data_IF_002683142809
#
_entry.id   IF_002683142809
#
_cell.length_a   1.000
_cell.length_b   1.000
_cell.length_c   1.000
_cell.angle_alpha   90.00
_cell.angle_beta   90.00
_cell.angle_gamma   90.00
#
_symmetry.space_group_name_H-M   'P 1'
#
loop_
_entity.id
_entity.type
_entity.pdbx_description
1 polymer ?
#
# COMPACT_ATOMS: atom_id res chain seq x y z
N UNK A 1 15.04 0.10 39.87
CA UNK A 1 14.78 -1.38 39.16
C UNK A 1 14.33 -0.81 37.98
N UNK A 2 15.50 -1.53 37.33
CA UNK A 2 15.01 -1.59 35.49
C UNK A 2 14.40 -3.09 34.91
N UNK A 3 12.84 -2.65 34.55
CA UNK A 3 12.56 -3.63 33.76
C UNK A 3 13.15 -4.08 32.47
N UNK A 4 13.59 -5.03 32.48
CA UNK A 4 13.69 -6.14 31.37
C UNK A 4 12.76 -6.43 30.25
N UNK A 5 12.56 -6.13 29.40
CA UNK A 5 11.29 -6.54 28.66
C UNK A 5 12.02 -7.79 27.93
N UNK A 6 11.53 -8.90 28.56
CA UNK A 6 11.30 -10.36 28.13
C UNK A 6 11.04 -10.16 26.29
N UNK A 7 11.67 -10.48 25.35
CA UNK A 7 11.23 -10.78 23.85
C UNK A 7 11.12 -12.34 23.98
N UNK A 8 9.69 -12.27 24.13
CA UNK A 8 9.21 -13.72 23.53
C UNK A 8 9.56 -14.03 21.56
N UNK A 9 10.52 -15.16 21.76
CA UNK A 9 10.80 -15.72 20.36
C UNK A 9 9.68 -16.19 19.82
N UNK A 10 8.94 -15.43 18.99
CA UNK A 10 8.35 -16.17 18.08
C UNK A 10 8.31 -17.29 17.17
N UNK A 11 8.20 -18.83 17.30
CA UNK A 11 8.60 -19.43 16.45
C UNK A 11 8.83 -19.58 15.09
N UNK A 12 10.12 -19.56 14.79
CA UNK A 12 9.83 -19.58 12.94
C UNK A 12 9.02 -20.08 12.25
N UNK A 13 7.92 -19.54 11.80
CA UNK A 13 7.16 -20.69 10.33
C UNK A 13 7.62 -20.39 9.49
N UNK A 14 7.92 -20.97 8.85
CA UNK A 14 7.94 -20.93 7.00
C UNK A 14 6.87 -20.39 6.76
N UNK A 15 7.58 -18.99 6.17
CA UNK A 15 5.99 -18.37 4.86
C UNK A 15 5.57 -19.30 3.77
N UNK A 16 4.42 -19.05 3.71
CA UNK A 16 3.78 -19.55 2.65
C UNK A 16 4.58 -19.30 1.26
N UNK A 17 4.85 -20.33 0.57
CA UNK A 17 5.11 -19.74 -0.80
C UNK A 17 4.25 -18.87 -1.41
N UNK A 18 4.72 -17.60 -2.06
CA UNK A 18 3.67 -16.81 -2.94
C UNK A 18 3.43 -17.34 -4.50
N UNK A 19 2.11 -17.92 -4.59
CA UNK A 19 1.76 -18.56 -5.79
C UNK A 19 0.74 -17.32 -6.78
N UNK A 20 0.43 -16.09 -5.99
CA UNK A 20 -0.32 -15.71 -6.89
C UNK A 20 -0.07 -13.88 -5.78
N UNK A 21 -0.39 -12.61 -6.29
CA UNK A 21 -0.66 -11.27 -6.08
C UNK A 21 -1.31 -11.95 -4.79
N UNK A 22 -2.30 -12.34 -4.87
CA UNK A 22 -3.47 -12.57 -3.82
C UNK A 22 -2.59 -13.34 -2.33
N UNK A 23 -1.95 -13.71 -2.52
CA UNK A 23 -0.56 -14.04 -1.75
C UNK A 23 0.18 -13.24 -0.77
N UNK A 24 0.22 -11.71 -1.65
CA UNK A 24 0.61 -11.02 -0.68
C UNK A 24 0.13 -9.95 0.18
N UNK A 25 0.87 -9.99 1.64
CA UNK A 25 -0.08 -9.36 2.73
C UNK A 25 -0.56 -7.75 2.07
N UNK A 26 0.20 -7.13 1.37
CA UNK A 26 0.27 -5.72 0.72
C UNK A 26 -0.88 -5.49 -0.16
N UNK A 27 -0.77 -6.55 -1.13
CA UNK A 27 -2.76 -6.19 -1.95
C UNK A 27 -3.66 -6.92 -1.19
N UNK A 28 -3.51 -7.77 -0.68
CA UNK A 28 -4.70 -8.19 0.85
C UNK A 28 -5.47 -6.80 1.74
N UNK A 29 -4.15 -6.47 2.44
CA UNK A 29 -4.65 -5.55 3.13
C UNK A 29 -4.96 -3.77 2.49
N UNK A 30 -4.45 -3.80 1.08
CA UNK A 30 -4.57 -2.44 0.46
C UNK A 30 -6.14 -2.20 0.14
N UNK A 31 -6.17 -3.97 -0.78
CA UNK A 31 -7.72 -4.05 -0.88
C UNK A 31 -8.64 -4.07 0.20
N UNK A 32 -8.38 -4.36 1.35
CA UNK A 32 -9.38 -4.14 2.60
C UNK A 32 -9.60 -2.49 2.30
N UNK A 33 -8.39 -1.78 2.68
CA UNK A 33 -8.32 -0.19 3.12
C UNK A 33 -9.22 0.50 1.73
N UNK A 34 -9.14 0.06 0.76
CA UNK A 34 -9.76 0.58 -0.18
C UNK A 34 -11.18 0.24 -0.66
N UNK A 35 -11.86 -0.67 -0.57
CA UNK A 35 -12.90 -1.33 0.46
C UNK A 35 -13.82 -0.48 1.76
N UNK A 36 -12.61 -0.35 2.74
CA UNK A 36 -13.25 0.44 3.61
C UNK A 36 -13.79 1.83 3.12
N UNK A 37 -12.71 2.35 2.53
CA UNK A 37 -12.47 3.94 1.89
C UNK A 37 -13.87 4.41 1.34
N UNK A 38 -14.31 3.05 0.26
CA UNK A 38 -15.70 3.16 -0.53
C UNK A 38 -16.54 3.05 0.24
N UNK A 39 -16.68 2.63 1.51
CA UNK A 39 -17.99 1.87 1.96
C UNK A 39 -18.15 2.94 3.07
N UNK A 40 -17.45 3.58 3.79
CA UNK A 40 -17.38 4.51 5.27
C UNK A 40 -16.90 5.92 4.73
N UNK A 41 -15.89 5.95 3.84
CA UNK A 41 -15.40 7.69 3.58
C UNK A 41 -16.10 7.98 2.58
N UNK A 42 -16.12 7.90 1.46
CA UNK A 42 -16.89 8.29 -0.29
C UNK A 42 -18.17 8.66 0.60
N UNK A 43 -19.17 7.99 1.17
CA UNK A 43 -20.81 8.49 1.51
C UNK A 43 -20.87 9.45 2.33
N UNK A 44 -19.77 10.07 3.23
CA UNK A 44 -19.05 10.85 3.58
C UNK A 44 -18.96 12.22 3.41
N UNK A 45 -18.26 12.25 1.81
CA UNK A 45 -18.45 13.25 1.09
C UNK A 45 -18.98 13.67 0.16
N UNK A 46 -20.11 15.03 0.63
CA UNK A 46 -21.03 15.18 0.06
C UNK A 46 -20.83 15.77 -1.75
N UNK A 47 -21.68 15.72 -2.14
CA UNK A 47 -21.92 15.93 -3.68
C UNK A 47 -20.62 15.93 -4.35
N UNK A 48 -20.46 17.40 -4.96
CA UNK A 48 -19.17 17.20 -6.12
C UNK A 48 -18.17 17.87 -5.44
N UNK A 49 -17.25 17.10 -4.24
CA UNK A 49 -16.18 16.96 -3.19
C UNK A 49 -15.06 16.82 -4.47
N UNK A 50 -14.25 18.15 -4.94
CA UNK A 50 -13.43 17.80 -5.46
C UNK A 50 -12.15 17.01 -5.15
N UNK A 51 -12.60 16.26 -4.30
CA UNK A 51 -11.19 15.64 -3.39
C UNK A 51 -12.25 13.96 -4.33
N UNK A 52 -13.13 13.39 -3.97
CA UNK A 52 -13.86 12.38 -4.05
C UNK A 52 -13.18 11.27 -5.19
N UNK A 53 -13.88 12.27 -6.61
CA UNK A 53 -12.97 10.67 -7.31
C UNK A 53 -11.55 10.66 -7.58
N UNK A 54 -10.46 11.55 -6.95
CA UNK A 54 -8.88 11.45 -6.67
C UNK A 54 -9.11 10.75 -5.71
N UNK A 55 -9.74 10.68 -4.35
CA UNK A 55 -9.47 9.50 -3.47
C UNK A 55 -9.73 8.20 -4.15
N UNK A 56 -11.11 7.98 -4.72
CA UNK A 56 -11.25 6.55 -5.34
C UNK A 56 -10.47 6.32 -5.84
N UNK A 57 -9.67 6.78 -7.09
CA UNK A 57 -9.24 6.69 -8.41
C UNK A 57 -7.47 6.49 -7.64
N UNK A 58 -6.96 6.97 -6.72
CA UNK A 58 -5.82 6.48 -6.03
C UNK A 58 -6.13 5.66 -4.84
N UNK A 59 -6.99 4.94 -4.48
CA UNK A 59 -7.18 3.98 -3.33
C UNK A 59 -7.36 2.71 -4.43
N UNK A 60 -7.78 2.54 -5.41
CA UNK A 60 -8.08 1.69 -6.08
C UNK A 60 -7.06 1.23 -7.13
N UNK A 61 -6.32 2.42 -7.27
CA UNK A 61 -5.19 2.18 -7.94
C UNK A 61 -3.85 1.23 -7.23
N UNK A 62 -4.20 1.30 -6.40
CA UNK A 62 -2.92 0.80 -5.29
C UNK A 62 -2.46 -0.90 -5.61
N UNK A 63 -4.18 -1.38 -5.43
CA UNK A 63 -4.21 -2.84 -5.31
C UNK A 63 -3.87 -3.67 -6.79
N UNK A 64 -4.80 -2.18 -7.64
CA UNK A 64 -3.98 -2.78 -9.15
C UNK A 64 -2.98 -3.14 -9.89
N UNK A 65 -2.53 -1.56 -9.03
CA UNK A 65 -0.50 -1.94 -9.14
C UNK A 65 0.51 -2.73 -8.73
N UNK A 66 0.09 -3.16 -7.25
CA UNK A 66 0.89 -3.85 -6.73
C UNK A 66 0.53 -5.62 -7.51
N UNK A 67 -1.31 -5.72 -8.21
CA UNK A 67 -1.18 -6.79 -9.27
C UNK A 67 -0.67 -7.15 -10.37
N UNK A 68 -0.54 -5.83 -11.08
CA UNK A 68 0.30 -5.51 -12.30
C UNK A 68 1.50 -5.66 -12.30
N UNK A 69 2.10 -5.34 -11.36
CA UNK A 69 3.71 -4.98 -10.82
C UNK A 69 4.12 -6.69 -10.62
N UNK A 70 3.30 -7.68 -9.92
CA UNK A 70 3.41 -8.85 -9.62
C UNK A 70 3.21 -9.84 -11.19
N UNK A 71 2.36 -9.20 -11.94
CA UNK A 71 2.15 -10.20 -13.16
C UNK A 71 3.72 -9.68 -13.85
N UNK A 72 4.14 -8.52 -13.73
CA UNK A 72 4.99 -7.61 -14.80
C UNK A 72 6.50 -8.26 -14.19
N UNK A 73 6.57 -9.22 -13.15
CA UNK A 73 7.79 -9.04 -11.89
C UNK A 73 9.00 -9.99 -13.02
N UNK A 74 8.79 -10.34 -14.00
CA UNK A 74 10.06 -11.11 -14.68
C UNK A 74 10.31 -10.43 -16.19
N UNK A 75 9.92 -9.33 -16.61
CA UNK A 75 9.89 -8.20 -17.52
C UNK A 75 11.07 -7.46 -17.20
N UNK A 76 11.82 -6.99 -17.96
CA UNK A 76 13.31 -6.18 -17.45
C UNK A 76 12.89 -5.03 -17.31
N UNK A 77 12.25 -4.48 -15.82
CA UNK A 77 12.29 -2.61 -15.53
C UNK A 77 10.94 -1.98 -15.44
N UNK A 78 9.60 -2.79 -15.79
CA UNK A 78 8.52 -2.03 -15.78
C UNK A 78 7.63 -1.85 -14.32
N UNK A 79 7.91 -3.33 -14.06
CA UNK A 79 7.08 -3.77 -12.78
C UNK A 79 7.51 -2.64 -11.57
N UNK A 80 9.02 -2.30 -11.28
CA UNK A 80 9.60 -1.82 -10.31
C UNK A 80 8.39 -0.37 -10.39
N UNK A 81 8.38 0.03 -11.65
CA UNK A 81 8.09 1.45 -12.05
C UNK A 81 6.43 1.41 -11.87
N UNK A 82 5.36 0.30 -11.65
CA UNK A 82 4.73 -0.02 -11.33
C UNK A 82 4.30 0.16 -10.03
N UNK A 83 5.26 -0.49 -9.21
CA UNK A 83 5.49 -0.18 -7.67
C UNK A 83 5.48 0.90 -7.26
N UNK A 84 5.92 1.67 -7.37
CA UNK A 84 6.24 3.62 -7.41
C UNK A 84 5.04 4.23 -7.56
N UNK A 85 3.83 3.82 -8.75
CA UNK A 85 2.84 4.24 -8.71
C UNK A 85 2.26 4.00 -7.38
N UNK A 86 2.37 2.15 -6.98
CA UNK A 86 1.75 2.48 -5.72
C UNK A 86 2.15 3.25 -4.45
N UNK A 87 2.96 3.26 -4.77
CA UNK A 87 4.04 4.29 -3.39
C UNK A 87 3.28 5.40 -2.98
N UNK A 88 3.41 6.41 -4.05
CA UNK A 88 2.85 7.83 -4.38
C UNK A 88 1.66 7.45 -4.30
N UNK A 89 0.55 6.47 -4.63
CA UNK A 89 -0.85 6.88 -4.78
C UNK A 89 -1.26 6.18 -3.20
N UNK A 90 -0.62 5.71 -2.43
CA UNK A 90 -0.44 5.49 -0.75
C UNK A 90 -0.28 7.18 -0.09
N UNK A 91 0.73 7.73 -0.90
CA UNK A 91 0.77 8.94 -0.54
C UNK A 91 -0.63 10.07 -0.77
N UNK A 92 -0.85 10.26 -1.47
CA UNK A 92 -1.94 10.68 -2.52
C UNK A 92 -3.19 10.46 -1.77
N UNK A 93 -3.47 9.19 -1.39
CA UNK A 93 -4.29 8.35 -0.31
C UNK A 93 -4.34 9.45 1.08
N UNK A 94 -3.46 9.14 1.98
CA UNK A 94 -3.48 9.75 2.97
C UNK A 94 -3.57 11.12 2.63
N UNK A 95 -3.25 12.11 2.11
CA UNK A 95 -3.13 13.48 2.20
C UNK A 95 -4.68 13.84 1.44
N UNK A 96 -5.26 12.64 0.83
CA UNK A 96 -6.99 13.45 0.30
C UNK A 96 -7.48 12.70 1.85
N UNK A 97 -7.18 11.62 2.50
CA UNK A 97 -8.06 11.08 4.02
C UNK A 97 -8.16 12.13 4.53
N UNK A 98 -6.71 12.87 4.77
CA UNK A 98 -6.58 14.55 6.09
C UNK A 98 -7.36 15.63 5.40
N UNK A 99 -7.19 15.90 3.74
CA UNK A 99 -8.34 16.85 3.52
C UNK A 99 -9.81 16.09 4.06
N UNK A 100 -10.25 14.99 3.37
CA UNK A 100 -11.82 14.59 3.78
C UNK A 100 -11.98 14.82 5.39
N UNK A 101 -10.86 14.57 6.14
CA UNK A 101 -11.22 14.12 8.03
C UNK A 101 -10.90 16.12 8.09
N UNK A 102 -10.52 16.60 7.43
CA UNK A 102 -10.80 18.61 8.05
C UNK A 102 -11.16 19.04 7.60
N UNK A 103 -12.07 18.55 6.11
CA UNK A 103 -12.99 19.89 5.53
C UNK A 103 -14.34 19.42 5.68
N UNK A 104 -14.47 18.03 5.29
CA UNK A 104 -15.56 17.55 5.11
C UNK A 104 -16.68 16.52 5.92
N UNK A 105 -15.67 15.92 6.92
CA UNK A 105 -16.09 15.34 7.80
C UNK A 105 -16.69 15.92 9.10
N UNK A 106 -17.81 15.89 9.44
CA UNK A 106 -18.45 16.57 10.60
C UNK A 106 -18.09 15.88 12.27
N UNK A 107 -18.37 14.41 12.47
CA UNK A 107 -18.65 13.59 13.76
C UNK A 107 -17.31 12.92 13.42
N UNK A 108 -17.26 13.05 15.18
CA UNK A 108 -15.97 12.72 15.77
C UNK A 108 -15.67 11.23 15.08
N UNK A 109 -16.41 10.23 14.99
CA UNK A 109 -16.10 8.53 15.30
C UNK A 109 -15.44 8.79 13.70
N UNK A 110 -16.17 9.71 12.46
CA UNK A 110 -16.15 9.77 11.25
C UNK A 110 -14.49 10.32 10.68
N UNK A 111 -14.11 11.00 11.83
CA UNK A 111 -12.79 11.75 12.32
C UNK A 111 -11.81 10.86 12.63
N UNK A 112 -11.99 9.91 12.85
CA UNK A 112 -11.22 8.45 13.69
C UNK A 112 -11.15 8.08 12.84
N UNK A 113 -12.19 7.32 12.07
CA UNK A 113 -12.70 6.51 10.90
C UNK A 113 -10.85 6.90 9.81
N UNK A 114 -11.47 8.15 9.47
CA UNK A 114 -10.23 8.47 8.44
C UNK A 114 -8.23 8.26 9.24
N UNK A 115 -8.45 9.00 10.38
CA UNK A 115 -6.88 8.95 11.11
C UNK A 115 -6.42 7.73 11.47
N UNK A 116 -7.29 6.64 11.70
CA UNK A 116 -7.22 4.85 11.45
C UNK A 116 -6.77 4.43 10.21
N UNK A 117 -7.10 4.74 9.18
CA UNK A 117 -6.87 4.77 7.96
C UNK A 117 -6.00 5.05 7.02
N UNK A 118 -5.38 6.63 7.93
CA UNK A 118 -3.96 7.36 7.41
C UNK A 118 -2.97 6.49 7.94
N UNK A 119 -2.72 5.74 9.02
CA UNK A 119 -2.24 5.50 10.08
C UNK A 119 -1.84 4.23 9.46
N UNK A 120 -2.38 3.36 9.01
CA UNK A 120 -2.88 1.88 8.13
C UNK A 120 -2.32 2.12 6.88
N UNK A 121 -2.26 3.52 5.71
CA UNK A 121 -1.41 3.39 4.48
C UNK A 121 -0.04 4.15 4.80
N UNK A 122 0.23 4.94 5.87
CA UNK A 122 1.46 4.71 6.37
C UNK A 122 2.52 3.84 6.31
N UNK A 123 1.82 2.88 7.35
CA UNK A 123 2.65 1.83 7.50
C UNK A 123 2.31 0.55 6.62
N UNK A 124 1.20 0.41 5.20
CA UNK A 124 1.10 -0.41 4.10
C UNK A 124 2.30 0.04 3.06
N UNK A 125 2.27 0.87 3.19
CA UNK A 125 3.12 1.69 2.26
C UNK A 125 4.85 1.88 2.15
N UNK A 126 5.00 1.54 3.78
CA UNK A 126 6.96 1.05 4.20
C UNK A 126 6.62 -0.50 4.21
N UNK A 127 5.48 -1.41 3.89
CA UNK A 127 5.68 -2.99 3.66
C UNK A 127 5.56 -3.15 1.92
N UNK A 128 4.85 -2.25 1.64
CA UNK A 128 5.60 -2.00 -0.56
C UNK A 128 6.55 -1.83 -0.09
N UNK A 129 7.09 -0.34 0.05
CA UNK A 129 8.55 -0.10 0.14
C UNK A 129 9.58 -1.25 0.47
N UNK A 130 9.24 -1.94 1.54
CA UNK A 130 10.40 -3.37 1.45
C UNK A 130 9.77 -4.35 0.39
N UNK A 131 8.67 -4.61 -0.20
CA UNK A 131 8.35 -5.52 -1.46
C UNK A 131 9.15 -5.02 -2.46
N UNK A 132 9.62 -3.38 -2.65
CA UNK A 132 9.87 -3.07 -3.58
C UNK A 132 11.67 -3.27 -3.66
N UNK A 133 11.95 -3.10 -2.35
CA UNK A 133 13.39 -3.17 -1.57
C UNK A 133 13.75 -5.08 -2.49
N UNK A 134 12.88 -5.67 -2.12
CA UNK A 134 12.97 -7.20 -2.21
C UNK A 134 13.27 -7.42 -3.36
N UNK A 135 12.38 -7.06 -4.24
CA UNK A 135 12.18 -7.64 -5.93
C UNK A 135 13.15 -6.89 -6.78
N UNK A 136 14.12 -5.42 -6.03
CA UNK A 136 15.30 -4.82 -7.03
C UNK A 136 16.26 -5.75 -6.85
N UNK A 137 16.04 -6.95 -5.57
CA UNK A 137 17.44 -7.49 -5.13
C UNK A 137 17.56 -8.98 -6.22
N UNK A 138 16.24 -9.19 -7.03
CA UNK A 138 16.20 -10.31 -7.74
C UNK A 138 17.17 -10.47 -8.58
N UNK A 139 18.56 -11.14 -9.00
CA UNK A 139 19.06 -11.25 -9.77
C UNK A 139 18.09 -11.33 -11.42
N UNK A 140 18.96 -10.16 -11.79
CA UNK A 140 17.77 -10.25 -12.99
C UNK A 140 17.43 -8.69 -13.61
N UNK A 141 17.73 -7.67 -12.18
CA UNK A 141 17.67 -6.38 -12.38
C UNK A 141 19.00 -5.62 -11.60
N UNK A 142 20.14 -5.96 -12.24
CA UNK A 142 21.49 -5.71 -12.23
C UNK A 142 22.86 -6.35 -12.46
N UNK A 143 22.50 -7.18 -14.07
CA UNK A 143 23.82 -7.49 -14.55
C UNK A 143 23.59 -6.55 -15.89
N UNK A 144 24.42 -5.13 -15.57
CA UNK A 144 25.14 -4.92 -16.49
C UNK A 144 25.54 -6.10 -17.80
N UNK A 145 24.62 -6.31 -19.17
CA UNK A 145 25.45 -7.83 -19.79
C UNK A 145 27.41 -7.20 -19.90
N UNK A 146 28.19 -7.92 -19.22
CA UNK A 146 29.70 -7.70 -19.59
C UNK A 146 29.81 -8.23 -20.95
N UNK A 147 30.25 -7.34 -21.83
CA UNK A 147 30.29 -7.61 -23.48
C UNK A 147 31.25 -8.53 -23.26
N UNK A 148 30.43 -9.69 -24.01
CA UNK A 148 31.65 -10.77 -24.43
C UNK A 148 32.54 -10.83 -25.55
N UNK A 149 34.18 -10.30 -24.91
CA UNK A 149 35.00 -10.31 -26.37
C UNK A 149 35.04 -11.36 -27.08
#
# INVERSE_FOLDING_TARGET
MFYKPTYKKSAFRVKKPIRSFRDLEVYQRTLQYSAEIMTKIIPLLEGNSPIKDKLIECCLKIPESIAASHSRRFEAGDEIKTLDEALEACNRVVVYLEQARDIFVKEIEDKAGCEDLIKRYILIRRKIFNLYKAWKRFPGYGRETIPTA
#
